data_IF_336959737617
#
_entry.id   IF_336959737617
#
_cell.length_a   1.000
_cell.length_b   1.000
_cell.length_c   1.000
_cell.angle_alpha   90.00
_cell.angle_beta   90.00
_cell.angle_gamma   90.00
#
_symmetry.space_group_name_H-M   'P 1'
#
loop_
_entity.id
_entity.type
_entity.pdbx_description
1 polymer ?
#
# COMPACT_ATOMS: atom_id res chain seq x y z
N UNK A 1 -13.76 -11.25 24.19
CA UNK A 1 -12.25 -11.05 23.85
C UNK A 1 -11.64 -12.39 25.36
N UNK A 2 -10.80 -13.10 24.87
CA UNK A 2 -9.94 -13.55 26.59
C UNK A 2 -8.98 -12.30 26.36
N UNK A 3 -8.99 -12.18 28.35
CA UNK A 3 -8.62 -10.69 28.58
C UNK A 3 -6.84 -11.52 29.17
N UNK A 4 -6.90 -12.37 28.94
CA UNK A 4 -5.43 -13.23 28.95
C UNK A 4 -4.38 -13.01 27.61
N UNK A 5 -5.09 -13.20 26.74
CA UNK A 5 -4.58 -13.40 25.42
C UNK A 5 -5.61 -12.63 24.24
N UNK A 6 -5.51 -10.89 24.52
CA UNK A 6 -6.28 -10.14 23.27
C UNK A 6 -5.29 -10.45 21.90
N UNK A 7 -4.20 -10.54 22.22
CA UNK A 7 -3.62 -10.78 20.94
C UNK A 7 -3.86 -12.06 20.12
N UNK A 8 -4.19 -12.69 20.30
CA UNK A 8 -4.64 -14.36 19.30
C UNK A 8 -5.68 -13.60 19.01
N UNK A 9 -6.63 -12.89 19.30
CA UNK A 9 -7.82 -12.41 18.45
C UNK A 9 -8.43 -11.74 17.49
N UNK A 10 -6.90 -10.32 17.83
CA UNK A 10 -6.51 -9.23 16.95
C UNK A 10 -5.79 -10.08 15.75
N UNK A 11 -4.78 -11.44 16.22
CA UNK A 11 -4.05 -11.49 14.79
C UNK A 11 -5.06 -12.49 13.97
N UNK A 12 -6.33 -13.06 14.47
CA UNK A 12 -6.80 -14.12 14.15
C UNK A 12 -7.99 -13.36 13.01
N UNK A 13 -8.28 -12.09 13.54
CA UNK A 13 -9.29 -11.32 12.53
C UNK A 13 -8.50 -10.67 11.31
N UNK A 14 -7.22 -10.20 11.75
CA UNK A 14 -6.26 -10.01 10.76
C UNK A 14 -6.21 -11.16 9.68
N UNK A 15 -6.10 -12.12 9.99
CA UNK A 15 -5.42 -13.58 9.28
C UNK A 15 -6.81 -13.48 8.62
N UNK A 16 -7.97 -13.65 9.27
CA UNK A 16 -9.55 -14.25 8.09
C UNK A 16 -9.76 -12.52 7.32
N UNK A 17 -9.27 -11.45 7.45
CA UNK A 17 -9.14 -10.64 6.72
C UNK A 17 -8.19 -11.11 5.62
N UNK A 18 -7.11 -11.49 5.66
CA UNK A 18 -5.92 -11.75 4.41
C UNK A 18 -5.99 -12.74 3.79
N UNK A 19 -7.03 -13.66 4.43
CA UNK A 19 -6.56 -15.26 3.89
C UNK A 19 -8.79 -15.83 3.07
N UNK A 20 -9.34 -15.44 3.90
CA UNK A 20 -10.72 -15.64 3.99
C UNK A 20 -11.84 -14.14 3.43
N UNK A 21 -11.61 -13.20 3.99
CA UNK A 21 -12.74 -12.38 3.61
C UNK A 21 -12.02 -11.28 2.89
N UNK A 22 -11.73 -11.52 1.94
CA UNK A 22 -10.56 -10.59 0.61
C UNK A 22 -11.56 -9.97 0.44
N UNK A 23 -11.04 -8.81 -0.59
CA UNK A 23 -11.86 -7.41 -1.26
C UNK A 23 -12.58 -8.19 -2.17
N UNK A 24 -11.91 -8.86 -2.67
CA UNK A 24 -12.46 -9.22 -4.02
C UNK A 24 -13.26 -11.00 -4.24
N UNK A 25 -12.74 -11.68 -3.72
CA UNK A 25 -13.28 -13.12 -4.26
C UNK A 25 -13.44 -13.47 -2.61
N UNK A 26 -14.23 -12.87 -1.96
CA UNK A 26 -14.53 -13.66 -0.11
C UNK A 26 -15.01 -15.44 -0.19
N UNK A 27 -13.73 -16.06 0.78
CA UNK A 27 -14.45 -18.14 0.76
C UNK A 27 -15.40 -17.67 1.94
N UNK A 28 -16.18 -17.19 1.68
CA UNK A 28 -17.78 -17.55 2.77
C UNK A 28 -18.20 -19.24 2.83
N UNK A 29 -18.28 -19.52 1.75
CA UNK A 29 -17.90 -21.30 2.40
C UNK A 29 -17.40 -21.88 2.96
N UNK A 30 -16.09 -21.51 3.40
CA UNK A 30 -14.95 -21.86 4.46
C UNK A 30 -14.40 -20.98 5.20
N UNK A 31 -15.28 -19.82 5.22
CA UNK A 31 -15.37 -18.66 6.65
C UNK A 31 -15.61 -19.39 7.87
N UNK A 32 -15.02 -19.51 8.75
CA UNK A 32 -15.13 -20.11 10.49
C UNK A 32 -16.60 -19.10 11.02
N UNK A 33 -16.39 -17.83 10.83
CA UNK A 33 -17.39 -17.30 11.13
C UNK A 33 -18.74 -17.00 10.27
N UNK A 34 -19.05 -17.58 9.24
CA UNK A 34 -19.96 -17.23 8.19
C UNK A 34 -21.73 -17.62 8.49
N UNK A 35 -22.09 -18.26 9.63
CA UNK A 35 -22.89 -18.43 10.43
C UNK A 35 -23.19 -17.19 11.18
N UNK A 36 -22.38 -16.56 11.43
CA UNK A 36 -22.36 -15.13 12.28
C UNK A 36 -22.42 -13.68 11.36
N UNK A 37 -22.18 -13.97 10.05
CA UNK A 37 -22.19 -12.54 9.41
C UNK A 37 -23.38 -12.37 8.60
N UNK A 38 -23.26 -11.18 8.98
CA UNK A 38 -25.11 -10.08 8.18
C UNK A 38 -24.66 -10.43 6.81
N UNK A 39 -23.60 -9.73 6.37
CA UNK A 39 -23.36 -9.52 4.83
C UNK A 39 -23.54 -10.66 3.77
N UNK A 40 -23.17 -12.00 4.52
CA UNK A 40 -22.82 -13.46 3.80
C UNK A 40 -24.91 -13.77 4.05
N UNK A 41 -25.30 -13.52 5.30
CA UNK A 41 -26.36 -13.96 5.45
C UNK A 41 -27.64 -13.30 4.80
N UNK A 42 -27.80 -11.80 4.00
CA UNK A 42 -28.33 -10.98 2.95
C UNK A 42 -28.08 -11.50 2.00
N UNK A 43 -26.73 -12.05 1.69
CA UNK A 43 -26.51 -12.53 0.35
C UNK A 43 -27.06 -13.86 -0.01
N UNK A 44 -27.45 -14.67 1.27
CA UNK A 44 -28.33 -16.02 0.76
C UNK A 44 -29.52 -15.63 0.78
N UNK A 45 -29.90 -14.54 0.97
CA UNK A 45 -31.18 -14.31 1.30
C UNK A 45 -31.83 -13.54 -0.26
N UNK A 46 -31.31 -13.31 -0.56
CA UNK A 46 -31.78 -11.81 -2.03
C UNK A 46 -30.70 -11.95 -3.15
N UNK A 47 -29.56 -12.47 -2.59
CA UNK A 47 -28.41 -12.45 -3.71
C UNK A 47 -28.02 -10.86 -4.51
N UNK A 48 -28.78 -10.25 -3.83
CA UNK A 48 -28.98 -8.44 -4.67
C UNK A 48 -27.86 -8.06 -4.02
N UNK A 49 -27.29 -8.09 -2.89
CA UNK A 49 -25.82 -7.31 -2.50
C UNK A 49 -24.55 -8.30 -2.10
N UNK A 50 -24.13 -8.47 -2.82
CA UNK A 50 -22.62 -9.32 -2.67
C UNK A 50 -22.02 -8.75 -1.18
N UNK A 51 -21.08 -10.05 -0.80
CA UNK A 51 -20.88 -9.82 0.53
C UNK A 51 -19.49 -8.49 0.39
N UNK A 52 -18.86 -8.34 -1.11
CA UNK A 52 -17.93 -7.54 -1.61
C UNK A 52 -18.81 -5.68 -1.40
N UNK A 53 -19.65 -5.59 -1.39
CA UNK A 53 -20.53 -4.69 -1.14
C UNK A 53 -19.83 -3.80 0.14
N UNK A 54 -19.54 -4.98 1.02
CA UNK A 54 -18.75 -4.43 2.25
C UNK A 54 -17.37 -4.71 2.57
N UNK A 55 -16.57 -3.80 3.05
CA UNK A 55 -17.11 -1.92 3.42
C UNK A 55 -17.15 -1.28 2.46
N UNK A 56 -18.31 -0.26 2.89
CA UNK A 56 -18.83 0.50 1.50
C UNK A 56 -17.37 1.53 1.42
N UNK A 57 -16.30 1.63 0.24
CA UNK A 57 -15.07 1.99 -0.40
C UNK A 57 -15.89 3.72 -0.25
N UNK A 58 -15.18 4.34 0.76
CA UNK A 58 -14.37 5.55 0.16
C UNK A 58 -14.13 6.23 -0.73
N UNK A 59 -14.80 6.78 -1.92
CA UNK A 59 -14.17 7.38 -3.18
C UNK A 59 -13.11 8.42 -2.45
N UNK A 60 -12.00 7.68 -2.39
CA UNK A 60 -10.54 8.69 -2.83
C UNK A 60 -10.32 9.70 -3.80
N UNK A 61 -9.86 10.58 -3.15
CA UNK A 61 -9.23 12.32 -3.69
C UNK A 61 -8.53 11.27 -5.38
N UNK A 62 -8.39 11.62 -6.24
CA UNK A 62 -7.66 11.97 -7.47
C UNK A 62 -6.08 11.94 -6.70
N UNK A 63 -5.38 11.36 -6.67
CA UNK A 63 -3.63 11.14 -6.60
C UNK A 63 -2.96 12.44 -7.73
N UNK A 64 -2.36 13.61 -6.63
CA UNK A 64 -1.50 14.33 -7.64
C UNK A 64 -0.90 13.87 -8.50
N UNK A 65 -1.09 14.32 -9.64
CA UNK A 65 0.26 13.48 -10.55
C UNK A 65 1.16 14.90 -11.05
N UNK A 66 2.79 15.11 -10.54
CA UNK A 66 3.45 15.91 -10.60
C UNK A 66 4.66 15.26 -11.77
N UNK A 67 5.25 16.51 -12.74
CA UNK A 67 5.86 15.91 -13.65
C UNK A 67 7.29 16.29 -12.66
N UNK A 68 8.79 15.41 -13.13
CA UNK A 68 10.03 15.77 -12.31
C UNK A 68 11.03 15.52 -13.68
N UNK A 69 11.58 16.33 -13.61
CA UNK A 69 12.77 16.16 -14.40
C UNK A 69 14.16 16.05 -13.26
N UNK A 70 14.61 14.49 -13.32
CA UNK A 70 15.72 14.15 -12.66
C UNK A 70 16.56 14.23 -13.73
N UNK A 71 18.03 14.70 -12.81
CA UNK A 71 19.32 14.63 -13.49
C UNK A 71 20.41 13.68 -13.14
N UNK A 72 20.61 12.98 -13.98
CA UNK A 72 21.86 11.43 -13.38
C UNK A 72 23.19 12.37 -14.20
N UNK A 73 24.06 12.39 -13.18
CA UNK A 73 25.07 13.15 -13.21
C UNK A 73 26.21 11.74 -12.97
N UNK A 74 27.19 11.55 -13.97
CA UNK A 74 28.52 10.66 -13.81
C UNK A 74 29.75 11.55 -13.77
N UNK A 75 30.63 11.15 -12.55
CA UNK A 75 31.53 11.94 -12.91
C UNK A 75 33.08 11.25 -13.32
N UNK A 76 33.11 11.80 -14.75
CA UNK A 76 34.04 10.77 -15.00
C UNK A 76 35.80 11.51 -14.49
N UNK A 77 36.19 10.33 -14.01
CA UNK A 77 37.77 10.18 -13.12
C UNK A 77 39.00 9.88 -14.60
N UNK A 78 39.93 10.87 -14.15
CA UNK A 78 40.69 10.34 -15.73
C UNK A 78 41.70 8.94 -14.65
N UNK A 79 41.71 9.27 -13.79
CA UNK A 79 42.29 7.79 -13.50
C UNK A 79 42.01 5.91 -13.25
N UNK A 80 42.41 5.48 -14.22
CA UNK A 80 41.99 4.39 -15.04
C UNK A 80 41.90 3.20 -13.99
N UNK A 81 41.81 3.20 -12.45
CA UNK A 81 42.16 2.25 -11.28
C UNK A 81 40.88 1.98 -10.52
N UNK A 82 39.61 3.10 -10.68
CA UNK A 82 38.27 2.56 -9.71
C UNK A 82 37.45 2.25 -10.74
N UNK A 83 37.26 1.07 -10.58
CA UNK A 83 36.02 -0.13 -11.47
C UNK A 83 34.86 -0.04 -10.63
N UNK A 84 34.09 2.02 -11.30
CA UNK A 84 32.99 2.13 -10.83
C UNK A 84 32.52 3.59 -11.22
N UNK A 85 31.58 3.79 -12.24
CA UNK A 85 31.08 5.29 -12.39
C UNK A 85 30.10 5.71 -10.90
N UNK A 86 30.76 6.64 -10.93
CA UNK A 86 30.61 7.79 -9.59
C UNK A 86 29.79 8.64 -9.71
N UNK A 87 28.42 8.63 -9.01
CA UNK A 87 26.95 9.46 -8.86
C UNK A 87 27.30 10.71 -8.37
N UNK A 88 26.08 11.65 -8.60
CA UNK A 88 26.08 12.56 -7.89
C UNK A 88 24.44 12.47 -7.12
N UNK A 89 24.33 12.65 -6.23
CA UNK A 89 22.89 12.36 -5.44
C UNK A 89 23.20 13.16 -4.37
N UNK A 90 21.69 13.89 -4.04
CA UNK A 90 21.74 14.54 -2.86
C UNK A 90 20.78 14.40 -1.82
N UNK A 91 20.88 14.51 -0.29
CA UNK A 91 20.18 13.82 0.87
C UNK A 91 18.58 15.11 0.71
N UNK A 92 17.72 14.32 0.65
CA UNK A 92 16.46 15.30 0.59
C UNK A 92 16.52 15.58 2.22
N UNK A 93 15.27 16.88 2.18
CA UNK A 93 14.97 17.17 3.54
C UNK A 93 14.62 16.46 4.74
N UNK A 94 14.86 16.79 6.24
CA UNK A 94 14.71 15.93 7.18
C UNK A 94 12.78 15.91 7.18
N UNK A 95 12.38 16.62 6.57
CA UNK A 95 10.99 16.82 6.41
C UNK A 95 10.52 16.38 4.66
N UNK A 96 9.03 16.29 5.26
CA UNK A 96 7.75 15.87 3.92
C UNK A 96 8.58 14.68 3.16
N UNK A 97 8.16 14.30 2.31
CA UNK A 97 7.82 13.04 1.26
C UNK A 97 9.64 12.53 0.92
N UNK A 98 9.73 11.17 1.46
CA UNK A 98 10.56 10.41 1.31
C UNK A 98 12.15 11.31 2.22
N UNK A 99 11.92 12.05 3.19
CA UNK A 99 12.48 12.73 4.22
C UNK A 99 13.81 12.14 4.25
N UNK A 100 15.34 12.13 4.65
CA UNK A 100 16.28 11.81 4.78
C UNK A 100 16.96 10.64 3.54
N UNK A 101 16.09 10.36 2.84
CA UNK A 101 16.51 9.71 1.70
C UNK A 101 17.18 10.83 0.87
N UNK A 102 18.48 9.64 0.05
CA UNK A 102 19.50 10.16 -0.91
C UNK A 102 18.51 10.10 -2.39
N UNK A 103 18.46 11.04 -3.19
CA UNK A 103 17.88 11.20 -4.48
C UNK A 103 18.58 11.44 -5.56
N UNK A 104 18.47 11.55 -6.94
CA UNK A 104 19.04 12.27 -8.18
C UNK A 104 18.59 13.70 -8.07
N UNK A 105 19.16 14.87 -8.13
CA UNK A 105 19.00 15.76 -8.36
C UNK A 105 18.05 15.87 -9.33
N UNK A 106 16.61 16.76 -9.01
CA UNK A 106 15.32 16.76 -9.26
C UNK A 106 15.00 17.94 -9.30
N UNK A 107 13.98 18.47 -9.99
CA UNK A 107 13.11 19.51 -10.23
C UNK A 107 11.68 19.53 -10.79
N UNK A 108 10.59 19.89 -9.66
CA UNK A 108 9.14 19.61 -10.40
C UNK A 108 8.75 20.47 -11.24
N UNK A 109 7.85 19.85 -12.58
CA UNK A 109 8.05 20.79 -13.86
C UNK A 109 6.61 21.27 -13.13
N UNK A 110 6.11 22.58 -13.55
CA UNK A 110 4.66 23.00 -13.58
C UNK A 110 4.19 22.74 -14.66
N UNK A 111 2.73 22.35 -14.85
CA UNK A 111 2.03 22.09 -16.23
C UNK A 111 1.90 23.50 -16.66
N UNK A 112 2.37 23.18 -17.76
CA UNK A 112 1.30 24.80 -18.21
C UNK A 112 0.15 25.13 -18.42
#
# INVERSE_FOLDING_TARGET
VDPSRPGDFNQSLMELGATLCSVSKPSCSSCPVSSQCRAYSLFQENRTNPVTDYPTKVVKAKPRCDFCCVCVLEILNQERNQSGGRFVLIKRPEEGLLAGLWEFPSVILEEE
#
